data_IF_367367444091
#
_entry.id   IF_367367444091
#
_cell.length_a   1.000
_cell.length_b   1.000
_cell.length_c   1.000
_cell.angle_alpha   90.00
_cell.angle_beta   90.00
_cell.angle_gamma   90.00
#
_symmetry.space_group_name_H-M   'P 1'
#
loop_
_entity.id
_entity.type
_entity.pdbx_description
1 polymer ?
#
# COMPACT_ATOMS: atom_id res chain seq x y z
N UNK A 1 -10.10 8.50 16.28
CA UNK A 1 -9.18 7.87 16.45
C UNK A 1 -7.97 7.99 16.17
N UNK A 2 -6.88 7.68 16.58
CA UNK A 2 -5.29 8.38 16.25
C UNK A 2 -4.77 7.12 15.77
N UNK A 3 -4.24 6.78 14.75
CA UNK A 3 -3.35 6.23 14.10
C UNK A 3 -1.59 6.84 14.04
N UNK A 4 -0.91 5.54 14.68
CA UNK A 4 0.75 6.74 14.22
C UNK A 4 0.38 7.47 15.02
N UNK A 5 0.13 8.14 15.90
CA UNK A 5 -0.02 9.29 16.58
C UNK A 5 -0.69 11.09 15.81
N UNK A 6 -1.06 10.18 14.85
CA UNK A 6 -2.15 11.19 13.54
C UNK A 6 -2.83 11.07 13.77
N UNK A 7 -4.13 12.21 13.70
CA UNK A 7 -5.27 12.26 12.99
C UNK A 7 -5.63 11.32 12.03
N UNK A 8 -6.99 10.82 11.50
CA UNK A 8 -7.42 10.33 10.39
C UNK A 8 -7.61 11.41 9.51
N UNK A 9 -7.67 13.12 9.50
CA UNK A 9 -7.38 14.05 8.93
C UNK A 9 -5.92 14.34 8.33
N UNK A 10 -5.21 14.30 9.31
CA UNK A 10 -3.66 14.40 8.73
C UNK A 10 -3.28 13.37 8.00
N UNK A 11 -3.92 12.51 7.97
CA UNK A 11 -3.48 10.74 7.42
C UNK A 11 -3.72 10.77 5.99
N UNK A 12 -5.51 11.28 5.72
CA UNK A 12 -5.74 11.65 4.48
C UNK A 12 -5.38 12.62 3.50
N UNK A 13 -4.72 14.09 4.72
CA UNK A 13 -4.27 15.01 3.52
C UNK A 13 -2.85 14.52 2.92
N UNK A 14 -1.80 13.39 3.86
CA UNK A 14 -0.91 12.78 3.32
C UNK A 14 -0.64 11.59 2.46
N UNK A 15 -2.17 11.27 2.46
CA UNK A 15 -2.34 10.13 1.10
C UNK A 15 -2.98 10.88 -0.44
N UNK A 16 -3.59 12.15 0.13
CA UNK A 16 -4.16 13.36 -1.00
C UNK A 16 -2.84 13.32 -1.43
N UNK A 17 -1.60 13.86 -0.80
CA UNK A 17 -0.43 14.32 -1.13
C UNK A 17 0.36 13.20 -2.16
N UNK A 18 0.38 11.91 -1.35
CA UNK A 18 1.05 10.64 -2.61
C UNK A 18 -0.14 10.61 -3.51
N UNK A 19 -1.01 10.46 -3.65
CA UNK A 19 -1.96 10.58 -4.94
C UNK A 19 -1.94 11.56 -5.83
N UNK A 20 -1.57 12.65 -5.28
CA UNK A 20 -1.10 14.00 -6.44
C UNK A 20 -0.06 13.43 -6.87
N UNK A 21 1.15 13.26 -6.10
CA UNK A 21 2.30 12.95 -7.04
C UNK A 21 2.46 11.30 -7.64
N UNK A 22 2.02 10.50 -7.21
CA UNK A 22 1.63 9.10 -7.65
C UNK A 22 0.16 8.42 -8.73
N UNK A 23 -0.45 9.24 -7.89
CA UNK A 23 -1.58 9.22 -9.38
C UNK A 23 -2.02 7.91 -8.73
N UNK A 24 -4.08 8.03 -8.47
CA UNK A 24 -4.88 7.31 -7.58
C UNK A 24 -4.48 5.46 -8.48
N UNK A 25 -4.53 5.60 -9.79
CA UNK A 25 -3.93 4.71 -10.65
C UNK A 25 -2.85 3.59 -10.35
N UNK A 26 -2.06 4.43 -10.02
CA UNK A 26 -0.35 4.11 -9.90
C UNK A 26 -0.68 2.71 -8.29
N UNK A 27 -1.26 3.06 -7.08
CA UNK A 27 -1.73 2.36 -6.22
C UNK A 27 -1.94 0.78 -6.55
N UNK A 28 -3.06 0.76 -7.30
CA UNK A 28 -3.11 -0.77 -7.07
C UNK A 28 -2.41 -1.62 -8.91
N UNK A 29 -1.84 -0.84 -9.31
CA UNK A 29 -0.75 -1.11 -10.17
C UNK A 29 0.53 -2.02 -9.27
N UNK A 30 1.21 -1.19 -7.70
CA UNK A 30 2.04 -1.28 -6.84
C UNK A 30 1.47 -2.34 -6.34
N UNK A 31 0.34 -2.20 -6.22
CA UNK A 31 0.03 -3.36 -4.62
C UNK A 31 -0.29 -5.02 -5.69
N UNK A 32 -1.12 -4.70 -6.51
CA UNK A 32 -1.23 -6.01 -8.05
C UNK A 32 0.70 -6.62 -8.05
N UNK A 33 1.59 -5.58 -8.55
CA UNK A 33 3.03 -6.16 -8.63
C UNK A 33 3.81 -6.82 -7.16
N UNK A 34 3.50 -6.37 -5.66
CA UNK A 34 3.83 -6.69 -4.76
C UNK A 34 3.08 -7.59 -3.96
N UNK A 35 1.96 -7.62 -4.46
CA UNK A 35 1.18 -9.05 -3.91
C UNK A 35 1.20 -9.93 -5.15
N UNK A 36 1.36 -10.11 -6.24
CA UNK A 36 1.75 -11.33 -6.50
C UNK A 36 3.57 -11.30 -6.44
N UNK A 37 4.04 -11.02 -6.24
CA UNK A 37 5.95 -11.02 -5.60
C UNK A 37 5.48 -11.92 -4.15
N UNK A 38 4.42 -11.04 -3.33
CA UNK A 38 4.07 -12.12 -2.08
C UNK A 38 3.65 -13.16 -2.02
N UNK A 39 3.15 -13.40 -3.24
CA UNK A 39 2.09 -14.55 -3.63
C UNK A 39 3.45 -15.40 -4.32
N UNK A 40 4.39 -15.15 -4.92
CA UNK A 40 5.10 -16.22 -5.40
C UNK A 40 5.91 -16.58 -3.98
N UNK A 41 6.41 -15.89 -2.90
CA UNK A 41 7.30 -15.92 -2.04
C UNK A 41 6.44 -17.27 -1.07
N UNK A 42 5.38 -16.65 -0.92
CA UNK A 42 4.56 -17.82 -0.33
C UNK A 42 4.11 -18.61 -0.53
N UNK A 43 4.09 -19.16 -1.68
CA UNK A 43 3.85 -20.36 -2.73
C UNK A 43 5.17 -21.17 -2.27
N UNK A 44 6.35 -19.80 -2.55
CA UNK A 44 7.44 -21.06 -2.48
C UNK A 44 7.64 -21.65 -0.88
N UNK A 45 7.60 -20.75 0.02
CA UNK A 45 8.17 -21.30 1.29
C UNK A 45 6.72 -21.77 1.90
N UNK A 46 5.54 -22.54 0.95
CA UNK A 46 4.58 -23.66 1.26
C UNK A 46 5.12 -24.73 0.86
N UNK A 47 5.81 -25.02 -0.03
CA UNK A 47 6.17 -25.89 -0.78
C UNK A 47 7.63 -26.59 0.68
N UNK A 48 8.25 -26.34 1.35
CA UNK A 48 9.07 -26.02 1.77
C UNK A 48 8.99 -26.81 3.47
#
# INVERSE_FOLDING_TARGET
MRIFGMGVPELALILAVVLLIFGPKNLPKLGGMLGRGVKKLRGRVETD
#
